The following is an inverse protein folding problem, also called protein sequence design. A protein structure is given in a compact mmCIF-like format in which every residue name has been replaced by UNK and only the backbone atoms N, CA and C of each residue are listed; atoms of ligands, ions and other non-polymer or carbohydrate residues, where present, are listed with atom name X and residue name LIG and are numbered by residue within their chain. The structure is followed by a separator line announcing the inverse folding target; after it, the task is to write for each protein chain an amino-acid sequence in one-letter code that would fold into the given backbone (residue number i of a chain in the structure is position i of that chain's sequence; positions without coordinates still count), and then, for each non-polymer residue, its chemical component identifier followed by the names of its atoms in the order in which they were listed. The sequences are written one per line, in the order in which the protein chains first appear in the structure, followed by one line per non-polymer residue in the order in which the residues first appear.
data_IF_827005978068
#
_entry.id   IF_827005978068
#
_cell.length_a   1.000
_cell.length_b   1.000
_cell.length_c   1.000
_cell.angle_alpha   90.00
_cell.angle_beta   90.00
_cell.angle_gamma   90.00
#
_symmetry.space_group_name_H-M   'P 1'
#
loop_
_entity.id
_entity.type
_entity.pdbx_description
1 polymer ?
#
# COMPACT_ATOMS: atom_id res chain seq x y z
N UNK A 1 -18.36 -3.02 3.78
CA UNK A 1 -17.49 -4.11 4.11
C UNK A 1 -16.68 -3.98 5.23
N UNK A 2 -16.43 -4.93 6.35
CA UNK A 2 -15.77 -4.64 7.29
C UNK A 2 -14.52 -5.58 7.04
N UNK A 3 -13.48 -5.24 7.76
CA UNK A 3 -12.07 -6.05 7.19
C UNK A 3 -12.38 -7.58 7.35
N UNK A 4 -11.84 -8.20 6.44
CA UNK A 4 -11.84 -9.78 6.70
C UNK A 4 -10.70 -10.63 6.77
N UNK A 5 -9.63 -10.52 6.07
CA UNK A 5 -8.24 -11.04 6.05
C UNK A 5 -7.12 -9.73 6.97
N UNK A 6 -6.19 -10.20 6.96
CA UNK A 6 -4.94 -9.54 7.65
C UNK A 6 -4.11 -9.20 6.37
N UNK A 7 -3.40 -8.07 6.63
CA UNK A 7 -2.46 -7.65 5.63
C UNK A 7 -0.89 -8.88 5.37
N UNK A 8 -0.69 -9.50 4.31
CA UNK A 8 0.61 -10.16 4.40
C UNK A 8 1.96 -9.89 4.81
N UNK A 9 2.19 -8.67 4.42
CA UNK A 9 3.17 -8.41 5.11
C UNK A 9 2.87 -7.23 6.56
N UNK A 10 2.34 -8.00 7.66
CA UNK A 10 1.85 -7.34 8.66
C UNK A 10 2.77 -7.06 9.30
N UNK A 11 3.61 -8.11 9.97
CA UNK A 11 5.13 -7.94 10.61
C UNK A 11 6.13 -6.72 10.18
N UNK A 12 6.05 -6.66 8.55
CA UNK A 12 7.07 -5.99 7.67
C UNK A 12 6.65 -4.75 8.52
N UNK A 13 4.59 -3.99 8.22
CA UNK A 13 4.01 -2.94 8.60
C UNK A 13 4.40 -2.49 10.09
N UNK A 14 4.48 -3.65 11.16
CA UNK A 14 4.67 -3.18 12.16
C UNK A 14 6.44 -2.81 12.77
N UNK A 15 7.26 -3.52 11.99
CA UNK A 15 8.41 -3.09 12.68
C UNK A 15 8.30 -1.32 12.03
N UNK A 16 8.07 -1.35 10.59
CA UNK A 16 7.98 0.26 10.18
C UNK A 16 7.55 1.27 11.25
N UNK A 17 6.00 0.92 11.66
CA UNK A 17 5.42 1.35 12.91
C UNK A 17 6.15 1.48 13.99
N UNK A 18 6.95 0.96 14.69
CA UNK A 18 8.06 0.61 15.65
C UNK A 18 9.37 1.39 15.08
N UNK A 19 9.76 1.84 14.14
CA UNK A 19 10.89 2.77 13.56
C UNK A 19 10.15 4.19 13.31
N UNK A 20 8.56 4.27 12.79
CA UNK A 20 8.16 5.56 13.20
C UNK A 20 8.23 6.09 14.16
N UNK A 21 7.59 5.36 15.09
CA UNK A 21 7.55 5.68 16.77
C UNK A 21 9.20 5.64 17.75
N UNK A 22 9.84 4.99 16.82
CA UNK A 22 11.48 5.91 17.36
C UNK A 22 11.69 7.07 17.40
N UNK A 23 10.99 8.15 16.20
CA UNK A 23 11.54 9.56 15.54
C UNK A 23 10.82 10.29 16.99
N UNK A 24 12.03 11.27 16.74
CA UNK A 24 11.16 12.88 17.12
C UNK A 24 9.96 13.43 16.58
N UNK A 25 9.32 14.45 16.91
CA UNK A 25 8.61 15.05 16.29
C UNK A 25 9.14 15.62 14.99
N UNK A 26 9.86 16.23 15.48
CA UNK A 26 10.57 17.33 14.78
C UNK A 26 11.20 16.46 13.24
N UNK A 27 11.83 14.96 13.48
CA UNK A 27 11.86 14.11 12.29
C UNK A 27 10.83 13.99 11.36
N UNK A 28 9.46 13.37 12.51
CA UNK A 28 7.99 12.78 11.88
C UNK A 28 7.96 13.65 10.88
N UNK A 29 8.12 15.11 11.15
CA UNK A 29 7.42 16.45 10.17
C UNK A 29 8.24 16.37 9.30
N UNK A 30 9.39 16.68 9.59
CA UNK A 30 10.14 16.46 7.98
C UNK A 30 9.80 15.37 7.18
N UNK A 31 9.65 14.19 7.72
CA UNK A 31 9.71 12.79 6.87
C UNK A 31 8.44 12.93 6.11
N UNK A 32 7.70 13.41 6.26
CA UNK A 32 6.04 13.51 6.13
C UNK A 32 5.98 15.03 5.22
N UNK A 33 6.50 15.79 5.42
CA UNK A 33 6.67 17.12 4.69
C UNK A 33 5.20 18.16 4.72
N UNK A 34 4.56 18.11 5.46
CA UNK A 34 2.64 18.33 5.70
C UNK A 34 2.89 19.51 6.70
N UNK A 35 1.58 20.02 6.70
CA UNK A 35 1.19 21.12 7.69
C UNK A 35 1.18 20.42 9.22
N UNK A 36 1.38 21.40 10.13
CA UNK A 36 1.51 21.19 11.28
C UNK A 36 0.52 20.09 12.10
N UNK A 37 -0.62 20.84 11.60
CA UNK A 37 -2.12 20.45 11.98
C UNK A 37 -1.79 18.72 11.60
N UNK A 38 -1.75 18.48 10.91
CA UNK A 38 -1.81 17.03 9.90
C UNK A 38 -0.34 16.40 10.81
N UNK A 39 0.39 16.91 10.54
CA UNK A 39 2.03 15.94 11.81
C UNK A 39 1.63 16.10 13.18
N UNK A 40 0.84 16.80 14.10
CA UNK A 40 0.42 16.58 14.94
C UNK A 40 0.00 15.40 15.52
N UNK A 41 -1.42 15.51 14.27
CA UNK A 41 -2.27 14.17 14.31
C UNK A 41 -1.64 13.19 14.12
N UNK A 42 -0.90 12.93 13.05
CA UNK A 42 -0.50 11.68 12.55
C UNK A 42 0.70 11.40 14.06
N UNK A 43 1.44 11.94 14.38
CA UNK A 43 1.99 11.64 15.17
C UNK A 43 1.90 11.28 16.74
N UNK A 44 0.23 11.69 17.07
CA UNK A 44 -0.19 11.12 18.29
C UNK A 44 -0.81 9.56 17.87
N UNK A 45 -1.21 8.85 16.35
CA UNK A 45 -1.10 7.83 15.91
C UNK A 45 -0.07 6.80 16.17
N UNK A 46 1.09 7.69 15.74
CA UNK A 46 2.47 6.79 15.73
C UNK A 46 2.41 6.15 16.90
N UNK A 47 1.97 6.95 17.70
CA UNK A 47 2.47 6.51 19.48
C UNK A 47 1.52 4.59 19.27
N UNK A 48 0.63 4.50 19.09
CA UNK A 48 -0.29 3.17 19.52
C UNK A 48 -0.17 2.32 17.87
N UNK A 49 0.23 2.50 17.18
CA UNK A 49 0.36 2.19 15.62
C UNK A 49 0.45 0.73 15.42
N UNK A 50 1.34 0.67 16.46
CA UNK A 50 1.80 -0.93 16.38
C UNK A 50 1.11 -1.78 16.61
N UNK A 51 0.22 -1.54 18.00
CA UNK A 51 -0.39 -2.14 18.89
C UNK A 51 -1.93 -1.83 17.99
N UNK A 52 -2.66 -0.86 17.91
CA UNK A 52 -3.43 -1.22 16.95
C UNK A 52 -3.53 -2.16 15.84
N UNK A 53 -2.40 -1.81 15.10
CA UNK A 53 -1.98 -2.60 13.91
C UNK A 53 -2.36 -4.39 14.52
N UNK A 54 -2.35 -4.60 15.49
CA UNK A 54 -2.70 -6.30 16.14
C UNK A 54 -3.81 -6.45 16.55
N UNK A 55 -4.94 -5.46 16.65
CA UNK A 55 -6.28 -5.60 17.11
C UNK A 55 -7.05 -6.66 16.30
N UNK A 56 -7.86 -7.05 16.77
CA UNK A 56 -9.05 -8.34 15.97
C UNK A 56 -9.23 -7.28 14.85
N UNK A 57 -8.74 -8.10 13.82
CA UNK A 57 -9.42 -7.84 12.02
C UNK A 57 -10.87 -7.70 12.21
N UNK A 58 -11.57 -8.09 12.73
CA UNK A 58 -12.98 -7.54 12.76
C UNK A 58 -13.52 -6.10 13.22
N UNK A 59 -12.55 -5.85 13.70
CA UNK A 59 -12.39 -4.38 14.55
C UNK A 59 -11.97 -3.33 13.92
N UNK A 60 -11.11 -3.69 12.56
CA UNK A 60 -10.29 -2.69 11.69
C UNK A 60 -10.80 -2.49 10.98
N UNK A 61 -10.72 -1.35 9.97
CA UNK A 61 -11.17 -0.99 8.60
C UNK A 61 -10.53 -1.65 7.49
N UNK A 62 -11.53 -2.24 6.70
CA UNK A 62 -11.07 -3.05 5.16
C UNK A 62 -10.32 -1.83 4.34
N UNK A 63 -9.37 -2.01 4.05
CA UNK A 63 -8.17 -1.10 2.93
C UNK A 63 -9.12 -0.31 1.51
N UNK A 64 -9.98 -1.15 1.36
CA UNK A 64 -10.45 -0.65 -0.13
C UNK A 64 -11.65 0.81 0.67
N UNK A 65 -12.25 0.59 1.94
CA UNK A 65 -12.99 1.33 2.41
C UNK A 65 -11.85 2.83 3.50
N UNK A 66 -10.83 2.57 3.59
CA UNK A 66 -10.19 3.29 4.65
C UNK A 66 -9.29 4.04 3.47
N UNK A 67 -8.64 3.88 2.56
CA UNK A 67 -7.78 4.88 1.41
C UNK A 67 -8.81 5.56 0.76
N UNK A 68 -8.27 7.02 0.73
CA UNK A 68 -8.74 7.98 0.31
C UNK A 68 -8.26 8.95 -0.69
N UNK A 69 -8.66 9.28 -1.86
CA UNK A 69 -8.20 9.88 -3.01
C UNK A 69 -9.23 9.78 -3.86
N UNK A 70 -9.14 10.02 -4.80
CA UNK A 70 -9.73 10.43 -5.99
C UNK A 70 -9.99 9.45 -6.89
N UNK A 71 -9.15 8.00 -7.00
CA UNK A 71 -9.61 6.71 -7.40
C UNK A 71 -10.13 5.99 -6.53
N UNK A 72 -10.14 6.26 -5.22
CA UNK A 72 -11.09 5.20 -4.15
C UNK A 72 -12.43 6.17 -4.39
N UNK A 73 -12.50 7.78 -4.33
CA UNK A 73 -14.11 8.11 -4.61
C UNK A 73 -14.70 7.83 -5.54
N UNK A 74 -14.11 7.58 -6.61
CA UNK A 74 -14.54 7.27 -7.88
C UNK A 74 -14.56 5.56 -7.75
N UNK A 75 -14.08 5.04 -7.32
CA UNK A 75 -14.44 3.32 -7.34
C UNK A 75 -15.72 3.17 -6.43
N UNK A 76 -15.84 3.91 -5.31
CA UNK A 76 -17.11 4.19 -4.82
C UNK A 76 -17.63 2.67 -4.14
N UNK A 77 -16.72 1.55 -3.51
CA UNK A 77 -16.49 0.23 -2.97
C UNK A 77 -17.92 0.29 -2.00
N UNK A 78 -18.11 1.36 -1.40
CA UNK A 78 -19.01 1.40 -0.34
C UNK A 78 -21.15 0.94 -1.05
N UNK A 79 -21.05 1.10 -2.33
CA UNK A 79 -22.09 0.87 -3.38
C UNK A 79 -22.26 0.11 -3.80
N UNK A 80 -21.16 -1.03 -3.78
CA UNK A 80 -20.97 -2.06 -4.33
C UNK A 80 -21.78 -3.29 -4.24
N UNK A 81 -22.11 -4.01 -4.90
CA UNK A 81 -23.10 -5.50 -4.27
C UNK A 81 -22.04 -6.35 -3.76
N UNK A 82 -22.89 -7.65 -3.65
CA UNK A 82 -22.15 -9.00 -2.72
C UNK A 82 -21.01 -8.91 -4.07
N UNK A 83 -21.45 -9.10 -5.48
CA UNK A 83 -20.82 -9.56 -6.29
C UNK A 83 -19.49 -9.04 -7.27
N UNK A 84 -19.77 -7.55 -6.91
CA UNK A 84 -18.79 -6.41 -7.56
C UNK A 84 -17.70 -6.44 -6.32
N UNK A 85 -17.95 -6.75 -5.48
CA UNK A 85 -16.97 -6.68 -4.45
C UNK A 85 -16.37 -8.06 -4.14
N UNK A 86 -16.73 -8.82 -4.42
CA UNK A 86 -15.91 -10.20 -4.63
C UNK A 86 -15.24 -10.40 -6.22
N UNK A 87 -15.74 -9.73 -6.90
CA UNK A 87 -14.78 -9.52 -8.03
C UNK A 87 -13.86 -8.30 -7.65
N UNK A 88 -13.79 -7.74 -6.83
CA UNK A 88 -12.87 -6.40 -6.87
C UNK A 88 -11.77 -7.63 -5.58
N UNK A 89 -12.26 -8.25 -4.69
CA UNK A 89 -11.37 -9.21 -3.98
C UNK A 89 -10.20 -10.04 -4.41
N UNK A 90 -10.74 -10.20 -5.79
CA UNK A 90 -9.97 -10.97 -6.47
C UNK A 90 -8.98 -10.28 -7.07
N UNK A 91 -9.14 -9.03 -7.80
CA UNK A 91 -8.65 -8.95 -8.98
C UNK A 91 -7.98 -7.67 -8.36
N UNK A 92 -8.24 -6.59 -7.04
CA UNK A 92 -7.85 -5.09 -6.74
C UNK A 92 -6.21 -5.98 -6.34
N UNK A 93 -5.41 -4.88 -6.15
CA UNK A 93 -4.37 -4.47 -5.02
C UNK A 93 -4.32 -3.14 -4.44
N UNK A 94 -3.49 -2.94 -3.49
CA UNK A 94 -3.25 -1.52 -2.56
C UNK A 94 -1.96 -1.59 -2.90
N UNK A 95 -1.29 -0.81 -3.11
CA UNK A 95 0.23 -0.38 -3.38
C UNK A 95 -0.15 0.57 -1.69
N UNK A 96 0.77 0.56 -0.86
CA UNK A 96 1.04 0.98 0.26
C UNK A 96 2.67 1.00 0.71
N UNK A 97 2.82 3.02 1.56
CA UNK A 97 4.41 2.60 2.46
C UNK A 97 4.42 2.35 3.63
N UNK A 98 3.50 1.79 4.27
CA UNK A 98 3.63 0.91 5.19
C UNK A 98 3.41 -0.43 5.01
N UNK A 99 2.23 -1.42 3.90
CA UNK A 99 1.66 -2.61 4.05
C UNK A 99 2.78 -3.11 3.12
N UNK A 100 3.13 -2.24 2.33
CA UNK A 100 3.49 -2.83 0.79
C UNK A 100 2.57 -3.47 0.04
N UNK A 101 1.83 -4.33 -0.28
CA UNK A 101 0.75 -4.78 -0.73
C UNK A 101 -0.52 -5.10 -0.05
N UNK A 102 -1.72 -4.57 -0.32
CA UNK A 102 -2.65 -5.18 0.56
C UNK A 102 -3.83 -5.60 -0.54
N UNK A 103 -4.89 -6.17 -0.44
CA UNK A 103 -6.28 -6.59 -1.07
C UNK A 103 -7.20 -6.10 -0.34
N UNK A 104 -8.25 -5.91 -0.72
CA UNK A 104 -9.63 -4.74 -0.76
C UNK A 104 -9.61 -5.01 0.91
N UNK A 105 -9.54 -6.29 1.50
CA UNK A 105 -10.58 -6.25 2.50
C UNK A 105 -9.81 -6.88 3.83
N UNK A 106 -8.77 -6.77 3.47
CA UNK A 106 -6.91 -6.53 4.38
C UNK A 106 -7.58 -5.18 5.58
N UNK A 107 -7.57 -5.95 6.89
CA UNK A 107 -7.69 -4.80 8.03
C UNK A 107 -6.12 -4.10 8.33
N UNK A 108 -6.71 -2.55 8.34
CA UNK A 108 -5.97 -1.51 8.24
C UNK A 108 -6.28 -0.60 9.42
N UNK A 109 -5.21 0.08 9.74
CA UNK A 109 -4.90 1.25 10.54
C UNK A 109 -5.31 2.87 9.82
N UNK A 110 -5.68 3.88 10.63
CA UNK A 110 -5.70 5.02 9.94
C UNK A 110 -3.72 5.54 10.36
N UNK A 111 -2.67 5.98 9.12
CA UNK A 111 -1.28 6.21 9.34
C UNK A 111 -1.12 7.23 7.95
N UNK A 112 0.18 7.74 8.13
CA UNK A 112 1.01 8.50 6.97
C UNK A 112 2.21 8.22 6.73
N UNK A 113 2.62 7.39 5.31
CA UNK A 113 4.06 6.88 5.59
C UNK A 113 3.44 6.65 3.56
N UNK A 114 4.35 7.93 3.23
CA UNK A 114 4.60 7.88 1.33
C UNK A 114 5.10 6.64 1.36
N UNK A 115 5.58 6.59 0.20
CA UNK A 115 6.09 5.65 -0.37
C UNK A 115 7.91 6.13 -0.82
N UNK A 116 7.67 7.47 -0.89
CA UNK A 116 8.94 8.21 -1.15
C UNK A 116 9.64 9.19 -0.07
N UNK A 117 8.80 8.48 1.14
CA UNK A 117 9.56 8.95 2.35
C UNK A 117 11.11 8.89 2.79
N UNK A 118 11.78 9.26 3.03
CA UNK A 118 12.61 9.09 3.17
C UNK A 118 13.42 8.62 4.56
N UNK A 119 12.26 7.12 4.94
CA UNK A 119 12.61 6.65 6.28
C UNK A 119 13.95 5.50 5.72
N UNK A 120 14.73 5.57 6.48
CA UNK A 120 15.14 4.41 7.13
C UNK A 120 15.31 3.01 7.98
N UNK A 121 15.24 1.96 7.46
CA UNK A 121 15.37 1.20 8.75
C UNK A 121 15.85 -0.48 8.20
N UNK A 122 15.88 -1.37 8.78
CA UNK A 122 16.69 -2.23 8.84
C UNK A 122 17.63 -2.57 8.16
N UNK A 123 18.39 -1.18 8.06
CA UNK A 123 20.05 -0.91 6.64
C UNK A 123 19.20 -0.76 5.84
N UNK A 124 18.13 -0.75 5.15
CA UNK A 124 17.78 0.12 3.97
C UNK A 124 17.80 1.52 4.53
N UNK A 125 17.94 2.04 2.89
CA UNK A 125 17.99 4.02 3.13
C UNK A 125 16.54 4.48 2.83
N UNK A 126 15.82 3.60 2.34
CA UNK A 126 14.69 4.12 2.26
C UNK A 126 13.60 2.86 1.78
N UNK A 127 12.23 3.30 1.61
CA UNK A 127 11.08 2.19 1.21
C UNK A 127 10.91 1.62 0.06
N UNK A 128 11.53 2.03 -1.11
CA UNK A 128 11.73 1.00 -1.77
C UNK A 128 13.23 0.22 -1.74
N UNK A 129 14.00 0.57 -1.21
CA UNK A 129 14.98 -0.69 -0.84
C UNK A 129 14.90 -1.69 0.44
N UNK A 130 13.79 -1.01 1.12
CA UNK A 130 12.98 -2.00 2.31
C UNK A 130 12.08 -3.08 1.73
N UNK A 131 11.72 -2.58 0.53
CA UNK A 131 10.50 -3.40 0.05
C UNK A 131 11.10 -3.97 -1.10
N UNK A 132 11.76 -3.44 -1.87
CA UNK A 132 12.73 -4.78 -3.09
C UNK A 132 11.97 -4.86 -3.49
N UNK A 133 12.17 -6.31 -4.20
CA UNK A 133 10.85 -6.99 -5.31
C UNK A 133 9.51 -7.45 -4.33
N UNK A 134 9.55 -7.76 -3.12
CA UNK A 134 8.30 -8.49 -2.32
C UNK A 134 7.30 -7.98 -2.75
N UNK A 135 6.71 -7.17 -2.97
CA UNK A 135 5.05 -6.80 -3.23
C UNK A 135 5.11 -7.00 -4.87
N UNK A 136 5.79 -7.15 -5.43
CA UNK A 136 5.64 -7.71 -6.90
C UNK A 136 5.90 -8.98 -6.94
N UNK A 137 6.78 -9.73 -6.38
CA UNK A 137 6.76 -11.34 -6.09
C UNK A 137 5.38 -11.61 -5.31
N UNK A 138 5.26 -10.92 -4.36
CA UNK A 138 3.07 -11.55 -3.66
C UNK A 138 2.63 -11.27 -4.71
N UNK A 139 2.38 -10.02 -5.79
CA UNK A 139 1.57 -10.02 -6.41
C UNK A 139 1.06 -11.32 -7.57
N UNK A 140 2.24 -11.47 -8.21
CA UNK A 140 2.50 -12.58 -8.64
C UNK A 140 2.35 -14.16 -8.01
N UNK A 141 2.78 -14.45 -7.26
CA UNK A 141 2.40 -15.63 -6.40
C UNK A 141 0.98 -16.12 -6.09
N UNK A 142 0.70 -17.31 -6.17
CA UNK A 142 -0.36 -18.29 -6.19
C UNK A 142 -1.82 -17.66 -7.11
N UNK A 143 -1.27 -17.37 -8.20
CA UNK A 143 -2.23 -17.07 -9.39
C UNK A 143 -1.44 -16.96 -10.93
N UNK A 144 -2.38 -17.93 -12.05
CA UNK A 144 -1.87 -17.33 -13.09
C UNK A 144 -2.25 -15.56 -13.70
N UNK A 145 -1.46 -14.92 -13.35
CA UNK A 145 -1.81 -13.43 -13.56
C UNK A 145 -1.33 -13.20 -14.75
N UNK A 146 -1.68 -12.80 -15.86
CA UNK A 146 -1.34 -12.71 -17.46
C UNK A 146 -1.05 -11.27 -17.40
N UNK A 147 -1.97 -10.51 -16.86
CA UNK A 147 -2.04 -9.19 -17.26
C UNK A 147 -2.17 -8.27 -15.88
N UNK A 148 -1.26 -7.44 -15.27
CA UNK A 148 -1.44 -6.42 -14.57
C UNK A 148 -1.69 -4.54 -14.93
N UNK A 149 -2.82 -4.18 -14.90
CA UNK A 149 -2.95 -2.85 -14.90
C UNK A 149 -2.57 -2.11 -13.62
N UNK A 150 -1.80 -1.20 -14.02
CA UNK A 150 -1.06 -0.32 -13.63
C UNK A 150 -2.39 0.79 -13.15
N UNK A 151 -2.70 0.82 -12.13
CA UNK A 151 -3.19 2.42 -12.27
C UNK A 151 -2.82 3.33 -10.78
N UNK A 152 -1.17 3.07 -10.24
CA UNK A 152 -0.97 3.34 -9.49
C UNK A 152 0.24 4.68 -9.58
N UNK A 153 0.30 5.76 -9.03
CA UNK A 153 1.04 6.87 -9.38
C UNK A 153 2.54 6.07 -9.86
N UNK A 154 3.14 6.86 -10.23
CA UNK A 154 4.66 7.00 -10.44
C UNK A 154 5.46 6.10 -8.98
N UNK A 155 5.37 6.93 -8.18
CA UNK A 155 6.06 6.82 -7.20
C UNK A 155 5.65 5.40 -6.51
N UNK A 156 4.56 4.85 -6.58
CA UNK A 156 4.06 3.52 -6.27
C UNK A 156 4.16 2.30 -7.25
N UNK A 157 3.67 2.40 -8.65
CA UNK A 157 4.04 1.86 -9.35
C UNK A 157 6.02 1.19 -9.47
N UNK A 158 7.05 2.54 -9.30
CA UNK A 158 8.02 1.89 -8.96
C UNK A 158 8.50 1.20 -7.70
N UNK A 159 7.87 0.73 -6.76
CA UNK A 159 7.71 0.15 -5.52
C UNK A 159 6.98 -1.27 -5.73
N UNK A 160 6.11 -1.41 -6.74
CA UNK A 160 5.28 -2.29 -6.72
C UNK A 160 6.25 -3.24 -8.15
N UNK A 161 6.02 -2.76 -9.10
CA UNK A 161 6.88 -3.50 -10.37
C UNK A 161 8.21 -2.46 -10.46
N UNK A 162 9.01 -3.82 -11.03
CA UNK A 162 10.14 -4.10 -11.25
C UNK A 162 10.59 -2.91 -12.56
N UNK A 163 11.69 -3.11 -12.68
CA UNK A 163 12.39 -1.48 -14.18
C UNK A 163 11.92 -2.81 -15.47
N UNK A 164 12.05 -3.73 -15.61
CA UNK A 164 12.34 -4.93 -16.98
C UNK A 164 10.25 -4.54 -17.09
N UNK A 165 9.81 -5.35 -15.89
CA UNK A 165 8.04 -5.04 -16.31
C UNK A 165 7.24 -3.63 -16.25
N UNK A 166 8.30 -3.03 -16.04
CA UNK A 166 7.69 -1.23 -16.88
C UNK A 166 7.82 -0.71 -18.14
N UNK A 167 9.31 -1.23 -18.34
CA UNK A 167 9.78 -1.03 -19.22
C UNK A 167 9.42 -2.15 -20.71
N UNK A 168 8.29 -3.15 -20.50
CA UNK A 168 8.66 -4.09 -21.37
C UNK A 168 7.46 -3.63 -22.10
N UNK A 169 7.48 -3.75 -23.54
CA UNK A 169 6.47 -3.45 -24.58
C UNK A 169 5.56 -4.03 -24.29
N UNK A 170 3.98 -3.92 -24.80
CA UNK A 170 2.71 -4.79 -25.16
C UNK A 170 2.94 -6.17 -25.14
N UNK A 171 3.57 -6.35 -25.90
CA UNK A 171 3.60 -7.94 -26.17
C UNK A 171 4.96 -8.65 -26.28
N UNK A 172 5.66 -8.37 -25.38
CA UNK A 172 6.78 -8.54 -24.81
C UNK A 172 6.81 -10.64 -24.42
N UNK A 173 7.14 -11.53 -25.24
CA UNK A 173 6.64 -12.89 -24.99
C UNK A 173 7.95 -13.08 -23.43
N UNK A 174 7.80 -12.44 -22.72
CA UNK A 174 8.50 -12.60 -21.19
C UNK A 174 8.15 -13.97 -20.32
N UNK A 175 8.67 -14.20 -18.97
CA UNK A 175 8.29 -15.01 -18.36
C UNK A 175 7.48 -14.77 -16.96
N UNK A 176 6.59 -13.79 -17.11
CA UNK A 176 5.75 -12.88 -16.57
C UNK A 176 5.25 -12.12 -17.12
N UNK A 177 3.64 -11.62 -16.43
CA UNK A 177 2.52 -10.76 -16.54
C UNK A 177 3.16 -9.76 -17.29
N UNK A 178 2.03 -9.49 -17.95
CA UNK A 178 2.16 -8.06 -18.98
C UNK A 178 1.44 -7.08 -18.14
N UNK A 179 2.35 -5.62 -18.52
CA UNK A 179 1.91 -4.66 -17.39
C UNK A 179 1.26 -3.52 -18.67
N UNK A 180 0.08 -3.56 -18.18
CA UNK A 180 -0.42 -2.22 -18.53
C UNK A 180 -0.64 -0.73 -17.87
N UNK A 181 -0.07 -0.14 -18.27
CA UNK A 181 -0.53 1.67 -17.58
C UNK A 181 -1.20 2.38 -17.80
N UNK A 182 -1.87 2.26 -17.36
CA UNK A 182 -2.87 3.78 -18.19
C UNK A 182 -2.44 5.25 -17.44
N UNK A 183 -2.32 5.89 -18.30
CA UNK A 183 -1.64 6.93 -17.88
C UNK A 183 -2.82 8.13 -18.11
N UNK A 184 -2.66 8.95 -16.63
CA UNK A 184 -4.09 9.88 -16.81
C UNK A 184 -3.64 10.98 -17.44
N UNK A 185 -4.09 11.76 -17.97
CA UNK A 185 -3.27 13.16 -18.80
C UNK A 185 -4.04 14.23 -17.65
N UNK A 186 -3.28 15.58 -18.07
CA UNK A 186 -3.82 16.26 -17.49
C UNK A 186 -5.05 17.12 -17.92
#
# INVERSE_FOLDING_TARGET
PFAQTEPQFLSDAVSLARQLRSLSYVELRELWGCSERLAAENARRVRTLAEDMAADTGALTAAVMAYDGIQYQHLRASVMDERQLSWLGEHLRIASGLYGLLRPFDGVVPYRLEMQAGLAVDGARNLYQYWGGRPYDALCSGRDVDTIVNLASVEYARAMLPQHARDAPPHALGTGPQVVTCLFGD
#
